data_IF_424676958488
#
_entry.id   IF_424676958488
#
_cell.length_a   1.000
_cell.length_b   1.000
_cell.length_c   1.000
_cell.angle_alpha   90.00
_cell.angle_beta   90.00
_cell.angle_gamma   90.00
#
_symmetry.space_group_name_H-M   'P 1'
#
loop_
_entity.id
_entity.type
_entity.pdbx_description
1 polymer ?
#
# COMPACT_ATOMS: atom_id res chain seq x y z
N UNK A 1 -8.87 8.54 -9.68
CA UNK A 1 -7.84 8.59 -8.89
C UNK A 1 -8.30 10.25 -8.33
N UNK A 2 -7.98 10.94 -7.33
CA UNK A 2 -8.27 12.13 -6.97
C UNK A 2 -7.28 13.00 -6.49
N UNK A 3 -5.98 12.07 -5.77
CA UNK A 3 -5.04 13.04 -5.33
C UNK A 3 -3.85 13.40 -6.73
N UNK A 4 -3.50 14.29 -6.23
CA UNK A 4 -2.26 15.19 -7.20
C UNK A 4 -1.29 14.55 -7.00
N UNK A 5 -0.29 14.48 -8.59
CA UNK A 5 1.31 13.88 -8.25
C UNK A 5 2.16 14.54 -6.71
N UNK A 6 2.00 15.66 -6.90
CA UNK A 6 3.03 16.52 -5.63
C UNK A 6 2.17 15.71 -4.31
N UNK A 7 0.81 15.74 -4.21
CA UNK A 7 0.55 14.96 -2.78
C UNK A 7 0.50 13.73 -2.46
N UNK A 8 0.20 12.91 -3.59
CA UNK A 8 1.13 11.56 -3.46
C UNK A 8 2.30 10.90 -3.22
N UNK A 9 3.10 12.19 -3.65
CA UNK A 9 4.69 12.26 -3.47
C UNK A 9 4.82 12.31 -2.01
N UNK A 10 4.56 13.55 -1.60
CA UNK A 10 4.38 14.00 0.00
C UNK A 10 4.32 12.98 0.83
N UNK A 11 2.78 12.17 0.50
CA UNK A 11 2.64 10.94 1.33
C UNK A 11 2.94 9.87 0.96
N UNK A 12 4.09 9.68 -0.30
CA UNK A 12 4.93 8.46 0.16
C UNK A 12 6.25 8.69 0.87
N UNK A 13 6.93 9.59 0.73
CA UNK A 13 7.99 10.86 1.65
C UNK A 13 7.42 9.92 2.32
N UNK A 14 6.69 10.75 3.46
CA UNK A 14 6.38 10.86 4.62
C UNK A 14 5.82 9.18 5.34
N UNK A 15 5.11 8.54 4.28
CA UNK A 15 5.25 7.36 5.18
C UNK A 15 6.20 6.53 4.88
N UNK A 16 7.28 6.64 4.34
CA UNK A 16 8.55 6.11 4.01
C UNK A 16 9.34 6.25 5.28
N UNK A 17 9.34 7.51 5.57
CA UNK A 17 10.40 8.00 6.54
C UNK A 17 9.79 7.57 7.79
N UNK A 18 8.45 7.66 8.18
CA UNK A 18 8.02 7.04 9.55
C UNK A 18 8.61 5.50 9.37
N UNK A 19 8.36 4.80 8.50
CA UNK A 19 7.87 3.33 8.52
C UNK A 19 9.50 2.84 8.80
N UNK A 20 10.39 3.66 7.56
CA UNK A 20 11.99 3.23 8.35
C UNK A 20 12.47 3.66 9.36
N UNK A 21 11.95 4.47 10.08
CA UNK A 21 12.65 4.79 11.25
C UNK A 21 11.70 3.86 12.48
N UNK A 22 10.75 3.28 12.02
CA UNK A 22 10.08 2.73 13.31
C UNK A 22 10.57 0.89 13.01
N UNK A 23 11.25 0.74 11.52
CA UNK A 23 11.20 -0.82 11.68
C UNK A 23 13.01 -0.83 11.81
N UNK A 24 13.70 0.00 11.78
CA UNK A 24 14.86 0.71 12.64
C UNK A 24 15.46 0.24 14.34
N UNK A 25 13.99 1.05 14.91
CA UNK A 25 13.55 0.88 16.04
C UNK A 25 13.59 -0.58 17.09
N UNK A 26 12.35 -1.08 15.75
CA UNK A 26 11.30 -2.08 16.57
C UNK A 26 11.58 -3.37 15.73
N UNK A 27 12.11 -3.24 14.71
CA UNK A 27 12.69 -5.37 14.09
C UNK A 27 14.07 -5.78 14.32
N UNK A 28 14.05 -6.33 15.37
CA UNK A 28 15.16 -6.88 15.58
C UNK A 28 15.10 -8.21 15.48
N UNK A 29 16.36 -8.94 15.23
CA UNK A 29 16.71 -10.36 15.15
C UNK A 29 15.21 -11.08 15.42
N UNK A 30 14.57 -11.09 16.83
CA UNK A 30 13.71 -11.79 17.25
C UNK A 30 12.56 -11.20 17.16
N UNK A 31 12.35 -9.95 17.10
CA UNK A 31 11.31 -9.72 15.81
C UNK A 31 11.22 -10.11 14.78
N UNK A 32 12.33 -10.18 13.98
CA UNK A 32 12.32 -10.27 12.46
C UNK A 32 12.39 -11.68 12.22
N UNK A 33 12.64 -12.51 13.02
CA UNK A 33 12.16 -14.13 12.86
C UNK A 33 11.29 -14.64 12.89
N UNK A 34 9.85 -13.91 13.56
CA UNK A 34 8.74 -13.94 13.97
C UNK A 34 7.96 -14.01 12.66
N UNK A 35 6.51 -15.01 13.17
CA UNK A 35 6.00 -15.05 12.10
C UNK A 35 4.61 -13.75 12.04
N UNK A 36 4.58 -13.33 10.93
CA UNK A 36 3.82 -11.99 10.40
C UNK A 36 2.38 -12.47 10.27
N UNK A 37 1.21 -11.20 10.57
CA UNK A 37 0.28 -11.41 10.26
C UNK A 37 -0.70 -12.26 8.89
N UNK A 38 0.78 -12.33 7.73
CA UNK A 38 0.36 -12.54 6.25
C UNK A 38 1.08 -13.91 6.66
N UNK A 39 0.25 -15.25 6.05
CA UNK A 39 0.70 -16.88 5.96
C UNK A 39 2.18 -16.98 5.39
N UNK A 40 2.72 -17.67 5.86
CA UNK A 40 3.55 -17.71 5.38
C UNK A 40 5.07 -16.92 5.05
N UNK A 41 5.15 -15.59 5.90
CA UNK A 41 6.25 -14.92 5.99
C UNK A 41 6.46 -14.69 7.53
N UNK A 42 7.36 -14.41 7.40
CA UNK A 42 8.35 -13.55 8.82
C UNK A 42 8.69 -11.89 8.66
N UNK A 43 8.63 -11.48 10.38
CA UNK A 43 8.27 -9.79 9.69
C UNK A 43 9.72 -9.61 8.99
N UNK A 44 11.09 -10.31 9.06
CA UNK A 44 11.72 -9.71 7.82
C UNK A 44 11.61 -10.10 6.99
N UNK A 45 10.83 -11.02 6.40
CA UNK A 45 10.07 -10.81 4.66
C UNK A 45 9.38 -10.10 4.75
N UNK A 46 8.49 -9.48 5.34
CA UNK A 46 7.60 -8.38 4.92
C UNK A 46 7.93 -7.41 5.05
N UNK A 47 9.10 -6.79 5.69
CA UNK A 47 10.24 -5.63 5.48
C UNK A 47 10.44 -5.93 3.85
N UNK A 48 11.59 -6.42 3.66
CA UNK A 48 12.11 -6.78 2.44
C UNK A 48 11.11 -6.66 1.13
N UNK A 49 9.60 -7.09 1.65
CA UNK A 49 8.76 -6.86 0.35
C UNK A 49 8.40 -5.32 0.24
N UNK A 50 8.32 -4.51 1.29
CA UNK A 50 8.37 -3.42 1.18
C UNK A 50 9.69 -2.72 0.29
N UNK A 51 10.25 -2.70 0.62
CA UNK A 51 11.79 -2.07 -0.55
C UNK A 51 11.59 -3.30 -2.04
N UNK A 52 11.47 -4.15 -2.03
CA UNK A 52 10.73 -4.59 -3.35
C UNK A 52 9.42 -4.00 -3.88
N UNK A 53 8.12 -3.25 -3.04
CA UNK A 53 7.76 -2.91 -3.72
C UNK A 53 8.14 -1.57 -4.11
N UNK A 54 9.06 -0.72 -4.04
CA UNK A 54 9.45 0.48 -4.53
C UNK A 54 10.09 0.37 -5.58
N UNK A 55 10.92 -0.94 -5.82
CA UNK A 55 11.25 -1.57 -7.22
C UNK A 55 10.55 -1.36 -8.46
N UNK A 56 8.89 -0.94 -8.24
CA UNK A 56 8.39 -0.98 -8.81
C UNK A 56 8.45 0.82 -9.58
N UNK A 57 8.56 1.63 -9.02
CA UNK A 57 8.27 2.76 -8.93
C UNK A 57 9.81 3.38 -10.14
N UNK A 58 11.01 2.76 -9.50
CA UNK A 58 12.29 2.71 -9.89
C UNK A 58 12.19 2.28 -11.24
N UNK A 59 11.75 1.22 -11.36
CA UNK A 59 11.21 0.24 -12.64
C UNK A 59 10.54 1.28 -13.78
N UNK A 60 10.04 2.21 -13.89
CA UNK A 60 8.93 3.17 -14.85
C UNK A 60 10.09 3.95 -15.18
N UNK A 61 9.44 4.17 -16.90
CA UNK A 61 9.92 4.53 -17.89
C UNK A 61 8.85 5.40 -18.56
N UNK A 62 9.38 6.67 -19.06
CA UNK A 62 8.17 7.46 -19.63
C UNK A 62 7.64 6.75 -20.85
N UNK A 63 6.29 7.45 -21.22
CA UNK A 63 6.07 6.60 -22.54
C UNK A 63 5.65 7.95 -23.60
N UNK A 64 5.37 7.84 -24.85
CA UNK A 64 5.01 9.07 -25.57
C UNK A 64 3.64 9.48 -24.99
N UNK A 65 3.68 10.85 -25.62
CA UNK A 65 2.33 11.50 -25.70
C UNK A 65 1.24 11.42 -26.37
N UNK A 66 0.07 10.40 -25.49
CA UNK A 66 -0.97 10.00 -26.24
C UNK A 66 -1.12 8.61 -25.89
N UNK A 67 -0.29 7.78 -25.16
CA UNK A 67 -0.81 6.45 -24.55
C UNK A 67 -1.73 6.88 -23.45
N UNK A 68 -2.77 5.70 -23.98
CA UNK A 68 -3.62 5.72 -22.84
C UNK A 68 -3.19 5.11 -21.59
N UNK A 69 -3.40 5.56 -20.12
CA UNK A 69 -3.14 4.97 -19.43
C UNK A 69 -4.35 4.13 -18.39
N UNK A 70 -3.65 2.90 -17.97
CA UNK A 70 -4.45 2.42 -16.85
C UNK A 70 -5.31 3.37 -15.74
N UNK A 71 -6.37 3.28 -15.29
CA UNK A 71 -6.94 4.16 -13.99
C UNK A 71 -6.27 3.44 -13.11
N UNK A 72 -6.31 4.19 -11.94
CA UNK A 72 -5.69 3.11 -10.32
C UNK A 72 -6.36 1.84 -10.17
N UNK A 73 -7.63 2.08 -10.20
CA UNK A 73 -8.49 0.26 -9.83
C UNK A 73 -8.82 -0.46 -11.41
N UNK A 74 -7.91 -0.27 -12.22
CA UNK A 74 -7.69 -1.07 -13.45
C UNK A 74 -6.11 -1.66 -13.15
N UNK A 75 -5.01 -0.79 -12.98
CA UNK A 75 -3.89 -1.26 -12.36
C UNK A 75 -3.73 -2.37 -10.83
N UNK A 76 -4.36 -1.67 -9.99
CA UNK A 76 -4.95 -2.92 -8.87
C UNK A 76 -5.65 -4.02 -8.99
N UNK A 77 -6.56 -3.72 -9.97
CA UNK A 77 -7.28 -5.23 -10.51
C UNK A 77 -6.14 -6.51 -11.07
N UNK A 78 -5.23 -6.21 -11.24
CA UNK A 78 -4.21 -6.78 -11.97
C UNK A 78 -2.66 -7.16 -10.85
N UNK A 79 -3.55 -7.15 -9.33
CA UNK A 79 -2.73 -7.78 -8.40
C UNK A 79 -3.32 -9.33 -8.01
N UNK A 80 -4.40 -9.20 -7.65
CA UNK A 80 -5.25 -10.24 -6.87
C UNK A 80 -4.78 -11.92 -8.08
N UNK A 81 -4.38 -11.77 -9.58
CA UNK A 81 -4.25 -12.58 -10.03
C UNK A 81 -2.51 -13.48 -9.56
N UNK A 82 -1.45 -12.63 -8.85
CA UNK A 82 -0.32 -13.23 -8.30
C UNK A 82 -0.56 -13.95 -7.07
N UNK A 83 -1.55 -13.79 -6.40
CA UNK A 83 -1.27 -14.04 -4.54
C UNK A 83 -0.48 -15.93 -4.84
N UNK A 84 -0.82 -16.74 -5.54
CA UNK A 84 -0.56 -18.05 -5.74
C UNK A 84 1.03 -18.59 -5.25
N UNK A 85 2.09 -17.75 -5.30
CA UNK A 85 3.60 -18.06 -5.43
C UNK A 85 4.11 -17.17 -4.22
N UNK A 86 2.95 -17.53 -3.30
CA UNK A 86 3.56 -16.66 -1.97
C UNK A 86 5.16 -17.29 -1.31
N UNK A 87 4.70 -18.52 -1.26
CA UNK A 87 5.73 -19.49 0.03
C UNK A 87 7.12 -19.59 -0.54
N UNK A 88 7.45 -19.69 -1.90
CA UNK A 88 9.11 -19.83 -2.64
C UNK A 88 9.37 -18.45 -2.80
N UNK A 89 8.50 -17.34 -2.98
CA UNK A 89 8.95 -16.05 -3.29
C UNK A 89 9.31 -15.60 -1.51
N UNK A 90 8.97 -15.73 -0.58
CA UNK A 90 9.08 -15.65 0.22
C UNK A 90 10.52 -15.89 0.80
N UNK A 91 10.49 -17.53 0.85
CA UNK A 91 11.73 -17.63 1.36
C UNK A 91 13.18 -17.34 0.47
N UNK A 92 13.11 -16.93 -0.76
CA UNK A 92 13.88 -16.63 -1.51
C UNK A 92 14.44 -14.98 -1.17
N UNK A 93 13.41 -14.33 -0.51
CA UNK A 93 13.69 -12.61 -0.57
C UNK A 93 14.06 -12.70 0.75
N UNK A 94 13.81 -13.24 2.01
CA UNK A 94 14.25 -13.32 3.24
C UNK A 94 16.16 -13.87 3.10
N UNK A 95 16.15 -14.93 2.37
CA UNK A 95 17.24 -15.23 2.19
C UNK A 95 18.17 -13.96 1.31
N UNK A 96 17.49 -13.40 0.30
CA UNK A 96 18.48 -12.01 -0.21
C UNK A 96 18.69 -10.88 0.44
N UNK A 97 17.68 -10.72 1.93
CA UNK A 97 18.07 -9.61 2.87
C UNK A 97 18.64 -9.99 4.01
N UNK A 98 18.92 -11.61 4.07
CA UNK A 98 19.29 -12.05 5.57
C UNK A 98 20.54 -11.35 6.32
N UNK A 99 21.47 -10.78 5.38
CA UNK A 99 22.67 -9.87 5.54
C UNK A 99 22.76 -8.58 6.33
N UNK A 100 21.57 -7.87 5.66
CA UNK A 100 21.51 -6.61 5.84
C UNK A 100 20.05 -6.21 5.07
N UNK A 101 18.99 -6.11 6.31
CA UNK A 101 17.64 -5.82 5.66
C UNK A 101 17.22 -4.71 5.61
N UNK A 102 18.27 -3.53 6.24
CA UNK A 102 17.97 -2.01 6.32
C UNK A 102 18.89 -1.22 5.10
N UNK A 103 19.96 -1.95 5.08
CA UNK A 103 20.45 -1.34 3.19
C UNK A 103 19.85 -1.99 2.19
N UNK A 104 19.00 -3.13 2.27
CA UNK A 104 18.44 -3.58 1.42
C UNK A 104 17.19 -2.57 1.00
N UNK A 105 16.35 -2.31 1.82
CA UNK A 105 15.17 -1.32 1.64
C UNK A 105 15.37 -0.22 1.39
N UNK A 106 16.78 0.60 2.18
CA UNK A 106 17.07 2.05 1.68
C UNK A 106 17.55 1.99 0.24
N UNK A 107 18.40 0.98 0.06
CA UNK A 107 19.02 0.81 -1.34
C UNK A 107 17.67 1.37 -2.46
N UNK A 108 16.94 0.43 -2.15
CA UNK A 108 15.68 0.08 -3.01
C UNK A 108 14.47 1.75 -2.52
N UNK A 109 14.38 2.10 -1.86
CA UNK A 109 13.57 3.36 -1.78
C UNK A 109 14.30 4.54 -2.47
N UNK A 110 16.26 4.85 -1.99
CA UNK A 110 16.47 5.88 -2.58
C UNK A 110 16.20 5.68 -4.55
N UNK A 111 16.63 4.60 -5.02
CA UNK A 111 16.29 4.45 -6.33
C UNK A 111 14.86 4.59 -6.91
N UNK A 112 13.54 4.68 -6.07
CA UNK A 112 12.47 5.30 -6.33
C UNK A 112 12.48 6.10 -5.86
N UNK A 113 12.61 7.03 -5.15
CA UNK A 113 12.73 8.41 -4.98
C UNK A 113 13.52 9.11 -6.08
N UNK A 114 14.67 8.51 -6.59
CA UNK A 114 15.40 8.99 -7.22
C UNK A 114 14.88 9.40 -8.94
N UNK A 115 13.92 7.90 -9.20
CA UNK A 115 13.50 7.71 -10.47
C UNK A 115 12.20 9.25 -10.53
N UNK A 116 11.15 8.36 -9.25
CA UNK A 116 10.26 9.65 -9.13
C UNK A 116 10.48 11.00 -9.43
N UNK A 117 11.52 11.67 -8.37
CA UNK A 117 11.95 12.79 -8.88
C UNK A 117 12.48 13.23 -10.23
N UNK A 118 13.11 12.43 -11.28
CA UNK A 118 13.53 12.36 -12.88
C UNK A 118 12.09 12.91 -13.39
N UNK A 119 11.27 11.94 -12.88
CA UNK A 119 10.17 11.20 -13.84
C UNK A 119 9.13 12.49 -13.48
N UNK A 120 8.63 13.38 -11.99
CA UNK A 120 7.99 14.51 -11.62
C UNK A 120 9.01 15.80 -12.81
N UNK A 121 9.61 16.07 -13.29
CA UNK A 121 10.11 16.93 -14.19
C UNK A 121 9.67 17.48 -15.31
N UNK A 122 9.00 16.57 -15.83
CA UNK A 122 7.94 16.58 -16.48
C UNK A 122 6.54 16.55 -16.75
N UNK A 123 6.59 17.24 -15.15
CA UNK A 123 4.96 16.75 -14.63
C UNK A 123 3.94 15.54 -13.99
N UNK A 124 2.93 15.14 -14.64
CA UNK A 124 2.35 14.06 -14.31
C UNK A 124 2.36 13.12 -15.72
N UNK A 125 3.74 12.55 -16.36
CA UNK A 125 3.81 11.78 -17.50
C UNK A 125 3.08 10.89 -17.47
N UNK A 126 2.68 9.76 -18.49
CA UNK A 126 2.37 8.80 -18.83
C UNK A 126 3.94 7.65 -18.69
N UNK A 127 4.15 6.54 -17.86
CA UNK A 127 5.18 5.88 -17.74
C UNK A 127 4.46 4.25 -17.69
N UNK A 128 5.59 3.80 -18.13
CA UNK A 128 5.28 1.99 -18.29
C UNK A 128 5.77 1.84 -17.30
N UNK A 129 4.90 1.57 -16.07
CA UNK A 129 4.84 0.12 -14.95
C UNK A 129 4.98 -1.27 -15.00
N UNK A 130 5.30 -1.64 -14.65
CA UNK A 130 5.36 -3.23 -14.69
C UNK A 130 3.99 -3.96 -15.02
N UNK A 131 2.67 -3.41 -14.87
CA UNK A 131 1.54 -4.14 -15.27
C UNK A 131 0.95 -3.41 -16.43
N UNK A 132 1.49 -3.04 -17.00
CA UNK A 132 0.97 -1.75 -18.35
C UNK A 132 0.91 0.06 -17.97
N UNK A 133 0.85 0.52 -18.79
CA UNK A 133 1.03 2.59 -19.19
C UNK A 133 -0.03 2.79 -17.77
N UNK A 134 0.79 3.83 -17.23
CA UNK A 134 -0.21 4.07 -15.72
C UNK A 134 0.34 5.43 -15.72
N UNK A 135 -0.26 6.64 -15.32
CA UNK A 135 -0.01 8.33 -14.89
C UNK A 135 1.09 7.75 -13.64
N UNK A 136 2.44 8.87 -13.58
CA UNK A 136 2.96 8.52 -12.53
C UNK A 136 2.36 8.52 -10.81
N UNK A 137 0.93 9.62 -11.07
CA UNK A 137 0.26 9.93 -10.17
C UNK A 137 -0.32 8.75 -9.36
N UNK A 138 -0.68 7.59 -10.44
CA UNK A 138 -1.33 6.84 -10.06
C UNK A 138 -0.50 5.44 -10.00
N UNK A 139 0.92 5.59 -10.46
CA UNK A 139 2.01 4.29 -9.89
C UNK A 139 2.85 5.05 -8.67
N UNK A 140 2.48 6.10 -8.11
CA UNK A 140 3.08 6.68 -6.77
C UNK A 140 2.19 6.46 -5.78
N UNK A 141 0.52 6.60 -6.10
CA UNK A 141 -0.49 6.48 -5.11
C UNK A 141 -0.36 4.90 -4.76
N UNK A 142 -0.35 3.60 -5.69
CA UNK A 142 0.02 2.75 -5.57
C UNK A 142 0.78 1.93 -4.96
N UNK A 143 2.43 3.02 -4.61
CA UNK A 143 3.42 2.93 -3.74
C UNK A 143 2.64 2.88 -2.61
N UNK A 144 2.10 4.32 -2.33
CA UNK A 144 1.58 4.88 -0.97
C UNK A 144 0.36 3.38 -0.05
N UNK A 145 0.19 3.42 -1.08
CA UNK A 145 -1.28 1.99 -0.88
C UNK A 145 -0.48 0.84 -0.41
N UNK A 146 0.45 -0.11 -0.80
CA UNK A 146 1.24 -0.63 -0.45
C UNK A 146 2.27 -0.35 0.74
N UNK A 147 3.18 0.68 0.97
CA UNK A 147 3.55 1.27 2.21
C UNK A 147 2.46 1.29 3.46
N UNK A 148 1.44 1.66 2.93
CA UNK A 148 0.06 2.00 4.38
C UNK A 148 0.05 0.61 4.64
N UNK A 149 -0.72 -0.31 3.92
CA UNK A 149 -1.64 -1.52 4.23
C UNK A 149 0.06 -2.28 4.90
N UNK A 150 1.15 -2.29 4.32
CA UNK A 150 1.77 -3.61 5.30
C UNK A 150 2.71 -2.87 6.29
N UNK A 151 2.54 -1.54 6.16
CA UNK A 151 3.01 -1.00 7.56
C UNK A 151 1.91 -1.38 8.47
N UNK A 152 0.63 -1.03 8.61
CA UNK A 152 -0.25 -1.87 9.37
C UNK A 152 0.21 -3.39 9.40
N UNK A 153 0.22 -4.50 8.62
CA UNK A 153 0.72 -5.64 8.78
C UNK A 153 1.58 -6.01 10.17
N UNK A 154 2.54 -5.01 9.35
CA UNK A 154 3.59 -5.09 10.27
C UNK A 154 3.03 -4.85 11.62
N UNK A 155 3.19 -3.81 12.04
CA UNK A 155 2.51 -3.01 13.34
C UNK A 155 1.59 -4.33 13.99
N UNK A 156 0.79 -4.86 13.33
CA UNK A 156 -0.26 -5.75 13.62
C UNK A 156 1.09 -6.89 14.46
N UNK A 157 1.55 -7.41 13.39
CA UNK A 157 2.86 -8.82 13.04
C UNK A 157 3.49 -8.53 14.39
N UNK A 158 4.79 -7.48 14.75
CA UNK A 158 4.87 -7.26 15.82
C UNK A 158 4.10 -7.03 17.26
N UNK A 159 2.88 -6.53 17.17
CA UNK A 159 2.37 -6.89 18.44
C UNK A 159 1.73 -8.08 19.05
N UNK A 160 1.60 -9.23 18.03
CA UNK A 160 1.76 -10.89 18.53
C UNK A 160 2.93 -11.26 19.02
N UNK A 161 4.26 -10.87 18.73
CA UNK A 161 5.70 -11.06 19.12
C UNK A 161 5.41 -11.01 20.85
N UNK A 162 5.64 -12.11 21.57
CA UNK A 162 5.69 -12.32 22.80
C UNK A 162 6.67 -11.08 23.71
N UNK A 163 6.62 -9.99 24.25
CA UNK A 163 7.54 -9.24 25.09
C UNK A 163 8.01 -8.17 24.20
N UNK A 164 7.41 -8.45 22.73
CA UNK A 164 7.89 -7.21 21.92
C UNK A 164 7.69 -5.75 22.32
N UNK A 165 8.05 -4.66 22.26
CA UNK A 165 7.45 -3.57 22.09
C UNK A 165 7.05 -2.68 20.80
N UNK A 166 5.87 -2.70 20.52
CA UNK A 166 5.96 -2.37 19.16
C UNK A 166 5.77 -0.85 18.65
N UNK A 167 6.04 -0.18 19.94
CA UNK A 167 6.83 1.06 19.19
C UNK A 167 5.28 2.07 18.68
N UNK A 168 5.04 2.98 18.29
CA UNK A 168 4.68 4.06 18.10
C UNK A 168 3.78 3.40 16.79
N UNK A 169 2.53 3.92 16.03
CA UNK A 169 2.29 3.34 14.94
C UNK A 169 2.80 3.73 13.73
N UNK A 170 3.10 2.73 13.37
CA UNK A 170 4.35 3.07 11.85
C UNK A 170 3.36 3.63 11.05
N UNK A 171 1.97 3.58 11.03
CA UNK A 171 0.77 4.36 9.27
C UNK A 171 0.91 5.68 9.59
N UNK A 172 1.48 6.62 8.80
CA UNK A 172 1.22 8.17 8.78
C UNK A 172 0.02 8.63 8.43
N UNK A 173 -1.04 9.11 9.13
CA UNK A 173 -2.29 9.40 9.38
C UNK A 173 -2.54 10.52 8.08
N UNK A 174 -1.98 11.42 7.00
CA UNK A 174 -2.08 11.82 5.80
C UNK A 174 -2.16 10.95 4.98
N UNK A 175 -1.22 9.86 4.83
CA UNK A 175 -0.87 8.56 3.78
C UNK A 175 -1.76 7.71 3.74
N UNK A 176 -2.52 7.57 5.47
CA UNK A 176 -3.68 6.60 5.62
C UNK A 176 -5.04 7.43 5.30
N UNK A 177 -5.11 7.85 5.29
CA UNK A 177 -6.55 9.34 4.68
C UNK A 177 -6.52 9.45 3.57
N UNK A 178 -5.41 9.43 2.87
CA UNK A 178 -5.11 9.64 1.36
C UNK A 178 -5.42 7.99 0.68
N UNK A 179 -5.14 7.21 1.30
CA UNK A 179 -5.06 5.65 0.75
C UNK A 179 -6.64 5.50 0.84
N UNK A 180 -7.06 5.57 1.95
CA UNK A 180 -8.37 6.01 2.41
C UNK A 180 -9.94 6.07 1.57
N UNK A 181 -9.68 7.12 0.52
CA UNK A 181 -9.85 8.45 0.06
C UNK A 181 -10.14 7.57 -1.54
N UNK A 182 -8.59 7.20 -1.66
CA UNK A 182 -8.57 6.64 -3.52
C UNK A 182 -9.19 5.13 -3.00
N UNK A 183 -9.13 4.12 -2.49
CA UNK A 183 -10.01 3.05 -2.46
C UNK A 183 -11.31 3.08 -2.09
N UNK A 184 -12.19 4.20 -1.54
CA UNK A 184 -13.46 4.80 -1.73
C UNK A 184 -13.82 5.24 -3.14
N UNK A 185 -13.11 6.37 -3.66
CA UNK A 185 -13.15 6.59 -5.11
C UNK A 185 -13.34 5.61 -6.22
N UNK A 186 -12.81 4.28 -5.93
CA UNK A 186 -12.89 3.45 -6.52
C UNK A 186 -14.35 2.84 -6.79
N UNK A 187 -14.42 2.24 -5.51
CA UNK A 187 -16.03 1.82 -5.23
C UNK A 187 -16.77 2.39 -5.67
N UNK A 188 -16.64 3.96 -4.93
CA UNK A 188 -18.09 5.25 -6.12
C UNK A 188 -17.96 5.42 -7.12
N UNK A 189 -16.98 4.77 -7.96
CA UNK A 189 -16.56 5.15 -9.23
C UNK A 189 -17.33 3.71 -10.12
N UNK A 190 -17.78 2.58 -9.74
CA UNK A 190 -17.95 1.34 -9.81
C UNK A 190 -19.71 1.35 -9.53
N UNK A 191 -19.79 2.14 -8.41
CA UNK A 191 -21.08 1.82 -7.99
C UNK A 191 -22.36 2.94 -8.07
N UNK A 192 -21.51 4.06 -7.83
CA UNK A 192 -22.76 5.38 -8.12
C UNK A 192 -22.96 5.94 -6.89
N UNK A 193 -22.47 5.14 -5.84
CA UNK A 193 -22.87 6.03 -4.31
C UNK A 193 -22.84 7.15 -3.88
N UNK A 194 -22.76 7.90 -3.10
CA UNK A 194 -22.65 8.77 -2.60
C UNK A 194 -21.85 8.60 -0.91
N UNK A 195 -20.43 8.18 -0.83
CA UNK A 195 -20.24 7.61 0.48
C UNK A 195 -19.29 9.17 0.92
N UNK A 196 -18.72 8.59 2.41
CA UNK A 196 -17.59 9.45 2.93
C UNK A 196 -16.67 7.97 3.86
N UNK A 197 -15.77 8.43 4.06
CA UNK A 197 -14.40 7.81 4.89
C UNK A 197 -15.22 7.99 6.61
N UNK A 198 -15.46 7.35 7.58
CA UNK A 198 -15.63 7.53 8.91
C UNK A 198 -14.56 6.70 9.80
N UNK A 199 -14.20 5.72 9.54
CA UNK A 199 -12.70 5.15 9.82
C UNK A 199 -12.01 4.04 8.79
N UNK A 200 -10.64 5.52 8.84
CA UNK A 200 -9.92 5.40 7.61
C UNK A 200 -9.31 4.01 7.64
N UNK A 201 -8.92 3.32 9.03
CA UNK A 201 -7.96 2.31 9.10
C UNK A 201 -9.21 1.00 8.81
N UNK A 202 -10.16 0.95 9.61
CA UNK A 202 -11.14 -0.04 9.21
C UNK A 202 -11.47 -0.23 7.80
N UNK A 203 -11.91 1.19 7.01
CA UNK A 203 -11.79 0.97 5.73
C UNK A 203 -10.49 0.47 4.73
N UNK A 204 -9.50 1.26 4.87
CA UNK A 204 -8.49 0.37 4.28
C UNK A 204 -8.34 -1.03 4.66
N UNK A 205 -8.52 -1.67 6.12
CA UNK A 205 -8.64 -2.92 6.03
C UNK A 205 -9.73 -3.60 5.32
N UNK A 206 -10.73 -3.73 5.62
CA UNK A 206 -11.85 -4.34 4.59
C UNK A 206 -11.77 -4.13 3.29
N UNK A 207 -11.04 -2.75 2.23
CA UNK A 207 -10.74 -3.00 1.13
C UNK A 207 -9.50 -3.12 0.77
N UNK A 208 -8.28 -3.56 1.58
CA UNK A 208 -7.47 -4.87 1.13
C UNK A 208 -7.49 -5.78 1.58
N UNK A 209 -8.91 -6.58 1.88
CA UNK A 209 -8.81 -7.91 2.75
C UNK A 209 -8.36 -8.21 3.99
N UNK A 210 -7.59 -7.19 4.60
CA UNK A 210 -7.39 -7.77 5.54
C UNK A 210 -8.01 -7.71 6.84
N UNK A 211 -9.20 -7.09 6.63
CA UNK A 211 -10.25 -7.73 7.49
C UNK A 211 -11.48 -8.42 6.55
N UNK A 212 -11.81 -9.51 7.32
CA UNK A 212 -13.19 -10.10 6.58
C UNK A 212 -14.33 -9.57 5.74
N UNK A 213 -15.00 -9.65 5.30
CA UNK A 213 -15.91 -8.82 5.21
C UNK A 213 -17.44 -8.49 5.91
N UNK A 214 -17.57 -7.89 6.45
CA UNK A 214 -18.32 -7.87 7.60
C UNK A 214 -20.00 -6.69 7.57
N UNK A 215 -20.77 -6.74 7.43
CA UNK A 215 -21.73 -5.24 7.07
C UNK A 215 -21.75 -4.51 8.45
N UNK A 216 -21.67 -5.15 9.51
CA UNK A 216 -21.40 -3.68 10.51
C UNK A 216 -20.25 -3.27 10.70
N UNK A 217 -19.05 -3.80 10.19
CA UNK A 217 -17.58 -3.27 10.02
C UNK A 217 -17.71 -2.06 9.22
N UNK A 218 -18.18 -2.69 8.13
CA UNK A 218 -18.08 -1.59 6.47
C UNK A 218 -19.14 -0.43 7.49
N UNK A 219 -20.34 -0.68 8.05
CA UNK A 219 -21.38 1.02 8.38
C UNK A 219 -20.44 1.57 9.42
N UNK A 220 -19.62 0.58 10.04
CA UNK A 220 -18.64 1.90 11.23
C UNK A 220 -17.58 2.01 10.17
N UNK A 221 -17.31 1.58 9.12
CA UNK A 221 -15.85 2.11 8.11
C UNK A 221 -16.11 2.76 7.19
N UNK A 222 -17.82 3.15 6.60
CA UNK A 222 -18.18 4.42 6.10
C UNK A 222 -19.43 4.43 5.42
N UNK A 223 -19.52 5.74 5.63
CA UNK A 223 -20.98 6.30 5.45
C UNK A 223 -21.69 6.61 4.45
N UNK A 224 -23.08 6.80 4.37
CA UNK A 224 -23.90 7.59 3.31
C UNK A 224 -23.58 9.01 3.69
N UNK A 225 -23.16 10.37 2.45
CA UNK A 225 -23.01 11.41 2.60
C UNK A 225 -24.28 12.60 3.31
N UNK A 226 -25.30 11.40 2.25
CA UNK A 226 -27.05 12.59 3.15
C UNK A 226 -27.49 11.26 3.92
N UNK A 227 -27.94 12.02 4.80
CA UNK A 227 -28.34 10.74 6.00
C UNK A 227 -30.22 10.05 5.67
N UNK A 228 -30.59 10.57 4.96
CA UNK A 228 -31.59 9.11 4.16
C UNK A 228 -30.96 8.57 3.19
N UNK A 229 -29.94 8.18 3.28
CA UNK A 229 -29.41 7.14 2.19
C UNK A 229 -28.68 6.00 3.29
N UNK A 230 -28.66 4.63 2.99
CA UNK A 230 -27.99 3.60 3.42
C UNK A 230 -26.36 3.16 2.96
N UNK A 231 -25.52 2.30 3.64
CA UNK A 231 -24.39 1.87 3.09
C UNK A 231 -24.91 0.73 2.36
N UNK A 232 -24.40 0.68 0.93
CA UNK A 232 -25.11 -0.71 0.10
C UNK A 232 -23.93 -1.52 0.73
N UNK A 233 -24.48 -2.53 0.21
CA UNK A 233 -23.77 -3.91 0.34
C UNK A 233 -22.78 -4.11 -0.35
N UNK A 234 -21.39 -4.04 -0.24
CA UNK A 234 -19.99 -4.12 -1.11
C UNK A 234 -19.37 -5.77 -1.29
N UNK A 235 -20.31 -6.66 -1.03
CA UNK A 235 -19.51 -7.85 -0.92
C UNK A 235 -19.10 -8.55 -2.17
N UNK A 236 -19.66 -7.99 -2.96
CA UNK A 236 -19.23 -8.20 -4.57
C UNK A 236 -17.86 -7.33 -5.41
N UNK A 237 -17.94 -6.47 -4.25
CA UNK A 237 -16.61 -5.30 -4.84
C UNK A 237 -15.60 -5.70 -3.82
N UNK A 238 -15.41 -5.97 -2.39
CA UNK A 238 -14.59 -5.87 -1.60
C UNK A 238 -14.07 -7.73 -1.72
N UNK A 239 -12.85 -8.19 -0.91
CA UNK A 239 -11.77 -6.25 -1.55
C UNK A 239 -11.68 -5.94 -2.79
N UNK A 240 -11.18 -4.60 -2.98
CA UNK A 240 -10.95 -4.03 -4.09
C UNK A 240 -9.20 -4.26 -4.34
N UNK A 241 -8.47 -4.97 -3.67
CA UNK A 241 -7.20 -5.10 -3.74
C UNK A 241 -6.79 -7.12 -4.13
#
# INVERSE_FOLDING_TARGET
MTASLTEASTALHDQWDLLRRWVVEVVDDSVGDAPSVLEGWTVTALVAHLGRAMDALAACSPLPAGTVPLTLAEYLGTYAGRAGDIAETTRALAAQVAGDPIGWIDDRAAAAFAALDALTAAGDPVVQARRGPVRLSTMTVSRVIELVVHADDLFVSVRRVPGAGAGPDPVEPRALDLVARELLAIVVARGGWDLEVTDARAWVRLASGRAPYDVDALAAAIAPRWTGDSVPDLGRMLPVL
#
